data_IF_858689926271
#
_entry.id   IF_858689926271
#
_cell.length_a   1.000
_cell.length_b   1.000
_cell.length_c   1.000
_cell.angle_alpha   90.00
_cell.angle_beta   90.00
_cell.angle_gamma   90.00
#
_symmetry.space_group_name_H-M   'P 1'
#
loop_
_entity.id
_entity.type
_entity.pdbx_description
1 polymer ?
#
# COMPACT_ATOMS: atom_id res chain seq x y z
N UNK A 1 15.91 -44.78 6.95
CA UNK A 1 14.28 -44.09 7.55
C UNK A 1 15.08 -42.36 7.43
N UNK A 2 16.52 -42.27 7.46
CA UNK A 2 16.60 -40.24 7.93
C UNK A 2 15.51 -40.32 6.58
N UNK A 3 16.29 -40.39 5.39
CA UNK A 3 16.14 -39.72 4.26
C UNK A 3 14.65 -39.63 3.59
N UNK A 4 13.74 -40.70 4.11
CA UNK A 4 12.26 -40.48 4.07
C UNK A 4 11.68 -38.95 4.92
N UNK A 5 12.34 -38.88 6.42
CA UNK A 5 11.73 -37.68 7.20
C UNK A 5 12.39 -36.33 6.35
N UNK A 6 13.50 -36.19 5.73
CA UNK A 6 13.97 -35.31 4.98
C UNK A 6 13.18 -34.45 4.28
N UNK A 7 12.98 -35.50 3.42
CA UNK A 7 11.97 -35.52 1.85
C UNK A 7 10.40 -34.85 2.41
N UNK A 8 10.08 -35.68 3.72
CA UNK A 8 8.26 -35.18 4.19
C UNK A 8 8.70 -33.80 4.85
N UNK A 9 9.73 -33.36 5.08
CA UNK A 9 9.73 -31.87 5.52
C UNK A 9 9.94 -31.27 4.69
N UNK A 10 11.10 -31.35 3.74
CA UNK A 10 10.52 -30.28 2.71
C UNK A 10 9.59 -30.36 1.46
N UNK A 11 9.07 -31.09 1.73
CA UNK A 11 7.41 -31.26 0.90
C UNK A 11 6.63 -30.56 1.78
N UNK A 12 6.42 -30.59 3.19
CA UNK A 12 5.59 -30.04 3.69
C UNK A 12 6.29 -28.02 3.80
N UNK A 13 7.58 -27.74 3.41
CA UNK A 13 7.26 -26.34 4.06
C UNK A 13 7.65 -25.82 2.12
N UNK A 14 7.20 -26.29 1.33
CA UNK A 14 7.14 -26.22 -0.09
C UNK A 14 5.67 -25.87 0.19
N UNK A 15 4.98 -27.06 0.59
CA UNK A 15 3.14 -26.24 0.37
C UNK A 15 2.70 -25.80 1.59
N UNK A 16 3.35 -25.31 2.82
CA UNK A 16 3.49 -24.45 3.28
C UNK A 16 3.46 -22.50 2.95
N UNK A 17 4.93 -22.71 1.79
CA UNK A 17 5.43 -21.71 1.13
C UNK A 17 4.50 -21.28 0.41
N UNK A 18 3.83 -22.30 -0.66
CA UNK A 18 2.78 -22.19 -1.83
C UNK A 18 1.95 -21.23 -1.40
N UNK A 19 0.94 -22.12 -0.22
CA UNK A 19 -0.05 -21.86 0.60
C UNK A 19 -0.09 -20.19 1.38
N UNK A 20 0.99 -19.70 1.85
CA UNK A 20 1.35 -18.45 1.89
C UNK A 20 1.05 -17.49 1.03
N UNK A 21 1.99 -17.84 -0.14
CA UNK A 21 1.65 -16.80 -1.63
C UNK A 21 -0.05 -16.68 -2.23
N UNK A 22 -0.28 -17.73 -1.68
CA UNK A 22 -1.41 -18.02 -2.28
C UNK A 22 -2.87 -17.01 -1.78
N UNK A 23 -2.45 -16.38 -0.55
CA UNK A 23 -3.47 -15.34 0.16
C UNK A 23 -2.92 -14.10 -0.09
N UNK A 24 -4.17 -13.82 -1.61
CA UNK A 24 -3.99 -12.29 -1.79
C UNK A 24 -4.97 -11.97 -1.07
N UNK A 25 -4.78 -11.50 -0.03
CA UNK A 25 -5.59 -10.01 1.09
C UNK A 25 -6.09 -9.19 -0.22
N UNK A 26 -7.30 -9.00 -0.79
CA UNK A 26 -7.87 -8.27 -1.88
C UNK A 26 -8.87 -7.12 -0.50
N UNK A 27 -8.59 -6.49 -1.11
CA UNK A 27 -9.08 -5.36 -0.51
C UNK A 27 -10.70 -4.88 -0.94
N UNK A 28 -11.73 -4.98 -0.30
CA UNK A 28 -12.58 -4.43 -0.78
C UNK A 28 -13.28 -3.24 -1.03
N UNK A 29 -13.67 -2.62 -2.76
CA UNK A 29 -14.15 -2.07 -3.17
C UNK A 29 -14.42 -0.71 -2.62
N UNK A 30 -14.32 0.61 -2.43
CA UNK A 30 -14.61 1.54 -1.57
C UNK A 30 -15.33 2.54 -2.55
N UNK A 31 -16.36 2.87 -2.59
CA UNK A 31 -17.16 3.97 -2.95
C UNK A 31 -17.54 5.60 -2.00
N UNK A 32 -17.14 6.44 -2.77
CA UNK A 32 -16.86 7.69 -1.99
C UNK A 32 -17.57 9.13 -2.83
N UNK A 33 -18.34 9.37 -1.72
CA UNK A 33 -19.24 10.12 -2.53
C UNK A 33 -18.05 11.71 -2.57
N UNK A 34 -17.96 12.78 -3.78
CA UNK A 34 -17.00 13.93 -3.88
C UNK A 34 -17.82 14.89 -4.19
N UNK A 35 -17.35 16.06 -4.23
CA UNK A 35 -18.01 17.83 -4.59
C UNK A 35 -18.17 17.32 -6.21
N UNK A 36 -17.22 16.26 -6.96
CA UNK A 36 -17.68 16.43 -8.24
C UNK A 36 -18.04 14.63 -8.87
N UNK A 37 -19.22 14.26 -7.85
CA UNK A 37 -19.63 13.26 -7.94
C UNK A 37 -19.40 12.05 -7.48
N UNK A 38 -19.41 10.58 -7.72
CA UNK A 38 -19.01 9.54 -7.04
C UNK A 38 -17.76 8.96 -7.35
N UNK A 39 -16.72 8.37 -6.81
CA UNK A 39 -15.74 7.70 -7.05
C UNK A 39 -15.45 5.70 -6.15
N UNK A 40 -15.22 5.51 -7.14
CA UNK A 40 -14.93 4.48 -6.75
C UNK A 40 -13.32 3.96 -6.60
N UNK A 41 -12.72 3.50 -5.25
CA UNK A 41 -11.41 2.72 -5.26
C UNK A 41 -10.94 1.49 -5.09
N UNK A 42 -10.97 0.55 -6.05
CA UNK A 42 -10.60 -0.68 -6.02
C UNK A 42 -9.05 -0.90 -5.51
N UNK A 43 -9.30 -2.24 -4.65
CA UNK A 43 -8.46 -2.18 -4.01
C UNK A 43 -7.75 -1.16 -3.20
N UNK A 44 -5.88 -1.84 -2.51
CA UNK A 44 -5.49 -0.83 -1.68
C UNK A 44 -4.81 -0.31 -2.66
N UNK A 45 -4.65 1.20 -2.51
CA UNK A 45 -3.71 2.49 -3.26
C UNK A 45 -1.97 2.03 -2.95
N UNK A 46 -1.42 2.03 -4.20
CA UNK A 46 -0.25 1.74 -3.17
C UNK A 46 0.82 3.06 -3.65
N UNK A 47 0.43 3.59 -4.58
CA UNK A 47 0.83 5.45 -4.71
C UNK A 47 -0.29 6.25 -4.96
N UNK A 48 0.54 7.04 -3.83
CA UNK A 48 -1.11 8.20 -3.46
C UNK A 48 0.31 9.53 -3.98
N UNK A 49 -0.74 10.36 -4.92
CA UNK A 49 -0.14 11.63 -4.91
C UNK A 49 -1.01 12.49 -4.25
N UNK A 50 -0.90 13.88 -3.56
CA UNK A 50 -0.97 14.87 -3.37
C UNK A 50 -1.40 16.54 -3.93
N UNK A 51 -2.39 16.91 -3.91
CA UNK A 51 -2.64 18.16 -4.93
C UNK A 51 -2.68 19.16 -4.24
N UNK A 52 -2.70 19.29 -2.90
CA UNK A 52 -2.89 20.28 -1.97
C UNK A 52 -2.02 20.04 -0.41
N UNK A 53 -1.83 21.10 0.52
CA UNK A 53 -1.21 21.00 1.42
C UNK A 53 -2.13 19.86 2.31
N UNK A 54 -3.49 20.66 2.41
CA UNK A 54 -4.52 19.70 3.41
C UNK A 54 -4.56 17.95 2.77
N UNK A 55 -4.72 17.80 2.20
CA UNK A 55 -4.24 16.55 1.56
C UNK A 55 -3.13 15.79 1.67
N UNK A 56 -2.17 16.49 1.73
CA UNK A 56 -0.19 16.22 2.05
C UNK A 56 -0.54 15.75 3.94
N UNK A 57 -1.26 16.92 4.98
CA UNK A 57 -1.52 16.82 6.04
C UNK A 57 -2.08 15.46 6.54
N UNK A 58 -3.39 15.17 5.90
CA UNK A 58 -3.81 14.28 5.69
C UNK A 58 -3.42 13.22 5.95
N UNK A 59 -2.90 12.66 4.50
CA UNK A 59 -1.99 11.57 3.96
C UNK A 59 -0.98 11.08 5.19
N UNK A 60 -0.29 12.21 5.92
CA UNK A 60 0.99 11.70 6.58
C UNK A 60 0.41 11.58 8.19
N UNK A 61 -1.00 11.92 8.40
CA UNK A 61 -1.51 12.10 9.59
C UNK A 61 -1.79 10.67 9.69
N UNK A 62 -2.06 9.96 8.60
CA UNK A 62 -2.06 8.34 8.69
C UNK A 62 -1.54 7.28 8.33
N UNK A 63 0.10 7.82 8.09
CA UNK A 63 1.11 7.15 7.86
C UNK A 63 1.77 6.67 6.21
N UNK A 64 0.71 7.18 5.57
CA UNK A 64 0.96 6.82 3.97
C UNK A 64 1.88 8.53 3.49
N UNK A 65 3.08 7.87 3.14
CA UNK A 65 4.67 8.71 2.39
C UNK A 65 3.75 8.91 1.40
N UNK A 66 3.24 10.27 0.37
CA UNK A 66 2.90 10.39 -0.85
C UNK A 66 4.46 10.08 -2.24
N UNK A 67 4.08 9.70 -3.69
CA UNK A 67 5.20 9.78 -4.30
C UNK A 67 5.53 10.93 -4.88
N UNK A 68 4.79 11.97 -4.50
CA UNK A 68 4.65 13.37 -5.21
C UNK A 68 3.59 14.31 -4.53
N UNK A 69 3.72 15.26 -4.13
CA UNK A 69 3.17 16.81 -3.75
C UNK A 69 2.86 18.12 -4.63
N UNK A 70 2.17 18.79 -4.57
CA UNK A 70 2.92 20.54 -4.77
C UNK A 70 3.67 20.98 -4.10
N UNK A 71 4.96 22.01 -4.60
CA UNK A 71 5.90 22.30 -4.26
C UNK A 71 5.15 23.82 -3.29
N UNK A 72 5.57 24.49 -2.69
CA UNK A 72 4.62 25.59 -2.13
C UNK A 72 5.44 26.51 -1.24
N UNK A 73 5.22 27.72 -1.08
CA UNK A 73 6.49 28.53 -0.55
C UNK A 73 7.15 29.06 -1.39
N UNK A 74 7.11 28.97 -2.57
CA UNK A 74 8.26 29.42 -3.89
C UNK A 74 9.44 28.09 -3.59
N UNK A 75 9.21 27.06 -2.95
CA UNK A 75 10.46 25.99 -3.74
C UNK A 75 9.90 25.19 -4.47
N UNK A 76 11.19 24.08 -4.83
CA UNK A 76 10.38 23.00 -6.13
C UNK A 76 10.44 21.76 -5.39
N UNK A 77 10.54 21.60 -4.32
CA UNK A 77 10.86 20.25 -3.67
C UNK A 77 9.98 20.32 -1.74
N UNK A 78 9.46 19.24 -1.72
CA UNK A 78 8.69 19.52 -0.24
C UNK A 78 9.89 19.70 1.07
N UNK A 79 8.85 20.25 1.56
CA UNK A 79 9.37 21.17 2.79
C UNK A 79 10.70 19.75 3.62
N UNK A 80 11.74 20.29 4.14
CA UNK A 80 12.96 19.37 4.64
C UNK A 80 12.46 18.46 5.74
N UNK A 81 11.57 18.95 6.70
CA UNK A 81 11.00 18.76 7.75
C UNK A 81 10.01 17.34 7.84
N UNK A 82 9.50 17.20 6.71
CA UNK A 82 8.72 16.60 6.26
C UNK A 82 9.52 14.68 5.51
N UNK A 83 10.30 15.01 5.62
CA UNK A 83 11.34 13.75 5.30
C UNK A 83 12.24 13.27 6.35
#
# INVERSE_FOLDING_TARGET
MVLSIQRGVAQFTLALALLGTALQVTAVPRTLDIANGQITIEGQPQRVVTLDETALDVALSVGIQPVGTLATRGGTEVAPYLT
#
